data_IF_725471301214
#
_entry.id   IF_725471301214
#
_cell.length_a   1.000
_cell.length_b   1.000
_cell.length_c   1.000
_cell.angle_alpha   90.00
_cell.angle_beta   90.00
_cell.angle_gamma   90.00
#
_symmetry.space_group_name_H-M   'P 1'
#
loop_
_entity.id
_entity.type
_entity.pdbx_description
1 polymer ?
#
# COMPACT_ATOMS: atom_id res chain seq x y z
N UNK A 1 -30.81 26.45 20.03
CA UNK A 1 -31.01 26.39 18.31
C UNK A 1 -32.16 24.95 18.91
N UNK A 2 -33.27 24.70 18.20
CA UNK A 2 -33.84 23.79 18.78
C UNK A 2 -33.44 22.22 17.64
N UNK A 3 -33.55 21.35 18.62
CA UNK A 3 -33.32 19.87 17.99
C UNK A 3 -34.05 19.28 16.63
N UNK A 4 -35.37 20.50 16.53
CA UNK A 4 -36.62 19.42 16.11
C UNK A 4 -36.22 19.93 14.01
N UNK A 5 -35.68 20.94 14.45
CA UNK A 5 -35.30 21.25 12.72
C UNK A 5 -33.93 20.50 11.81
N UNK A 6 -33.50 19.45 12.59
CA UNK A 6 -32.32 18.83 11.79
C UNK A 6 -33.16 17.63 10.66
N UNK A 7 -34.07 17.35 11.12
CA UNK A 7 -35.17 16.43 10.40
C UNK A 7 -35.11 16.75 8.33
N UNK A 8 -35.97 18.23 9.10
CA UNK A 8 -36.16 19.26 7.92
C UNK A 8 -35.41 19.54 7.21
N UNK A 9 -33.72 19.67 7.77
CA UNK A 9 -32.80 20.08 7.04
C UNK A 9 -32.23 18.87 6.15
N UNK A 10 -32.15 18.10 6.67
CA UNK A 10 -31.68 16.46 5.99
C UNK A 10 -32.77 16.06 4.89
N UNK A 11 -34.03 16.58 5.03
CA UNK A 11 -35.17 16.17 3.86
C UNK A 11 -34.85 17.19 2.81
N UNK A 12 -34.77 18.66 2.82
CA UNK A 12 -33.72 19.16 1.91
C UNK A 12 -32.62 18.88 1.15
N UNK A 13 -31.67 18.47 1.59
CA UNK A 13 -30.50 18.07 0.89
C UNK A 13 -31.02 16.87 -0.26
N UNK A 14 -30.25 17.15 -1.36
CA UNK A 14 -30.54 16.13 -1.98
C UNK A 14 -29.14 14.81 -1.90
N UNK A 15 -29.49 14.04 -1.02
CA UNK A 15 -29.11 12.55 -0.97
C UNK A 15 -27.86 12.13 -2.10
N UNK A 16 -26.96 12.30 -2.06
CA UNK A 16 -26.22 11.72 -3.33
C UNK A 16 -26.32 10.14 -3.61
N UNK A 17 -26.44 9.40 -2.53
CA UNK A 17 -26.39 8.17 -2.15
C UNK A 17 -27.79 8.11 -1.84
N UNK A 18 -28.80 6.55 -1.84
CA UNK A 18 -29.83 6.99 -2.04
C UNK A 18 -29.42 5.03 -0.56
N UNK A 19 -30.53 4.78 0.03
CA UNK A 19 -30.53 3.54 1.19
C UNK A 19 -30.54 2.15 0.21
N UNK A 20 -30.70 2.49 -1.32
CA UNK A 20 -31.07 1.22 -2.19
C UNK A 20 -29.39 0.81 -2.44
N UNK A 21 -28.78 2.46 -2.88
CA UNK A 21 -27.34 2.28 -3.39
C UNK A 21 -26.84 1.44 -2.25
N UNK A 22 -26.92 2.19 -0.82
CA UNK A 22 -26.18 1.68 0.41
C UNK A 22 -26.31 -0.15 0.66
N UNK A 23 -27.60 -0.33 0.24
CA UNK A 23 -28.24 -1.96 0.11
C UNK A 23 -27.21 -2.34 -0.55
N UNK A 24 -27.14 -2.22 -2.21
CA UNK A 24 -26.49 -3.10 -2.89
C UNK A 24 -24.66 -3.25 -3.18
N UNK A 25 -23.99 -2.10 -2.37
CA UNK A 25 -22.85 -1.97 -1.56
C UNK A 25 -22.57 -3.29 -0.26
N UNK A 26 -23.81 -3.69 0.28
CA UNK A 26 -23.67 -4.44 1.37
C UNK A 26 -24.64 -6.01 0.70
N UNK A 27 -24.69 -5.96 -0.19
CA UNK A 27 -25.08 -7.01 -1.32
C UNK A 27 -24.03 -7.83 -0.92
N UNK A 28 -23.60 -9.36 -1.33
CA UNK A 28 -22.94 -10.70 -1.71
C UNK A 28 -22.70 -10.82 -3.00
N UNK A 29 -21.00 -10.45 -2.94
CA UNK A 29 -20.60 -10.25 -4.71
C UNK A 29 -20.40 -11.42 -5.40
N UNK A 30 -21.69 -11.21 -6.36
CA UNK A 30 -21.70 -12.23 -7.31
C UNK A 30 -20.54 -12.95 -8.09
N UNK A 31 -20.33 -14.18 -8.58
CA UNK A 31 -19.28 -14.29 -9.75
C UNK A 31 -19.43 -13.39 -11.00
N UNK A 32 -20.42 -13.11 -11.66
CA UNK A 32 -20.84 -12.58 -12.39
C UNK A 32 -20.67 -11.14 -12.57
N UNK A 33 -20.68 -10.20 -11.22
CA UNK A 33 -20.06 -9.16 -10.86
C UNK A 33 -18.66 -9.09 -11.37
N UNK A 34 -17.89 -9.95 -10.56
CA UNK A 34 -16.40 -9.95 -10.46
C UNK A 34 -15.68 -10.36 -12.29
N UNK A 35 -16.84 -11.26 -12.78
CA UNK A 35 -16.55 -11.46 -14.12
C UNK A 35 -16.54 -9.79 -14.57
N UNK A 36 -17.92 -9.42 -14.46
CA UNK A 36 -18.53 -7.98 -15.32
C UNK A 36 -17.11 -6.89 -15.28
N UNK A 37 -16.62 -7.00 -14.01
CA UNK A 37 -16.00 -5.86 -13.02
C UNK A 37 -14.09 -6.39 -13.91
N UNK A 38 -13.66 -7.49 -13.81
CA UNK A 38 -12.63 -7.85 -14.31
C UNK A 38 -12.26 -7.25 -15.91
N UNK A 39 -14.18 -7.33 -16.52
CA UNK A 39 -13.30 -7.35 -18.03
C UNK A 39 -13.49 -5.72 -18.15
N UNK A 40 -14.27 -5.02 -17.08
CA UNK A 40 -14.53 -3.35 -17.46
C UNK A 40 -13.36 -2.68 -16.59
N UNK A 41 -12.09 -3.13 -16.08
CA UNK A 41 -11.21 -2.79 -15.39
C UNK A 41 -9.80 -2.66 -17.12
N UNK A 42 -9.92 -3.22 -18.04
CA UNK A 42 -9.30 -2.81 -18.98
C UNK A 42 -9.64 -1.57 -20.00
N UNK A 43 -10.65 -1.23 -20.14
CA UNK A 43 -11.08 -0.26 -20.85
C UNK A 43 -10.74 1.07 -20.94
N UNK A 44 -11.03 1.03 -19.52
CA UNK A 44 -11.23 3.20 -19.48
C UNK A 44 -10.64 3.60 -17.99
N UNK A 45 -9.48 4.25 -17.64
CA UNK A 45 -9.24 5.10 -17.09
C UNK A 45 -9.50 6.68 -17.18
N UNK A 46 -11.07 6.96 -17.31
CA UNK A 46 -12.01 7.91 -16.93
C UNK A 46 -12.00 8.08 -18.77
N UNK A 47 -12.96 7.84 -19.37
CA UNK A 47 -13.30 8.21 -20.97
C UNK A 47 -13.25 9.79 -21.63
N UNK A 48 -13.45 10.25 -20.44
CA UNK A 48 -13.10 12.29 -20.31
C UNK A 48 -11.91 12.42 -20.40
N UNK A 49 -11.07 11.64 -19.69
CA UNK A 49 -9.60 12.05 -19.72
C UNK A 49 -8.25 11.49 -20.70
N UNK A 50 -8.66 10.96 -21.39
CA UNK A 50 -7.98 9.84 -22.43
C UNK A 50 -6.47 9.25 -22.29
N UNK A 51 -6.57 8.79 -20.97
CA UNK A 51 -5.79 8.16 -20.54
C UNK A 51 -6.22 6.74 -20.57
N UNK A 52 -4.88 5.79 -20.67
CA UNK A 52 -5.03 4.42 -21.34
C UNK A 52 -4.24 3.91 -19.87
N UNK A 53 -4.93 2.86 -19.90
CA UNK A 53 -3.62 1.76 -18.29
C UNK A 53 -2.89 1.20 -19.07
N UNK A 54 -1.64 1.29 -19.01
CA UNK A 54 -0.36 0.43 -19.06
C UNK A 54 -0.36 -0.94 -18.43
N UNK A 55 -0.43 -1.85 -19.63
CA UNK A 55 -0.30 -3.15 -19.23
C UNK A 55 0.75 -3.88 -19.00
N UNK A 56 2.33 -3.07 -19.06
CA UNK A 56 3.39 -3.52 -18.52
C UNK A 56 3.91 -3.37 -17.18
N UNK A 57 3.35 -2.39 -16.77
CA UNK A 57 3.05 -1.60 -15.05
C UNK A 57 1.99 -2.25 -14.29
N UNK A 58 0.90 -3.05 -15.22
CA UNK A 58 -0.12 -3.29 -14.31
C UNK A 58 -0.03 -4.95 -14.14
N UNK A 59 -0.64 -5.47 -12.84
CA UNK A 59 -0.37 -7.06 -12.66
C UNK A 59 -1.42 -7.18 -11.51
N UNK A 60 -1.41 -8.71 -11.71
CA UNK A 60 -2.38 -9.56 -10.55
C UNK A 60 -1.45 -10.13 -10.00
N UNK A 61 -2.04 -10.57 -8.55
CA UNK A 61 -1.54 -11.63 -7.79
C UNK A 61 -2.73 -11.94 -6.90
N UNK A 62 -2.31 -13.79 -6.96
CA UNK A 62 -3.35 -14.00 -6.80
C UNK A 62 -2.88 -14.69 -5.05
N UNK A 63 -3.79 -15.15 -4.83
CA UNK A 63 -3.69 -16.04 -3.01
C UNK A 63 -3.39 -17.74 -3.35
N UNK A 64 -2.78 -17.76 -2.38
CA UNK A 64 -2.43 -19.24 -2.23
C UNK A 64 -4.08 -20.33 -2.59
N UNK A 65 -4.93 -20.04 -2.37
CA UNK A 65 -6.29 -20.50 -2.21
C UNK A 65 -7.04 -20.74 -4.12
N UNK A 66 -6.37 -19.64 -4.61
CA UNK A 66 -6.65 -19.25 -5.97
C UNK A 66 -6.66 -20.28 -6.80
N UNK A 67 -7.24 -20.87 -7.22
CA UNK A 67 -7.28 -22.18 -8.67
C UNK A 67 -6.57 -22.03 -9.89
N UNK A 68 -5.36 -22.53 -10.25
CA UNK A 68 -4.51 -22.21 -11.22
C UNK A 68 -5.01 -21.95 -12.62
N UNK A 69 -6.19 -22.95 -12.67
CA UNK A 69 -7.08 -22.32 -13.87
C UNK A 69 -7.96 -21.40 -13.85
N UNK A 70 -8.45 -20.55 -12.94
CA UNK A 70 -8.89 -19.76 -13.06
C UNK A 70 -8.21 -18.54 -12.92
N UNK A 71 -6.84 -18.66 -12.51
CA UNK A 71 -5.80 -17.68 -12.29
C UNK A 71 -5.80 -17.15 -13.80
N UNK A 72 -5.52 -18.01 -14.18
CA UNK A 72 -5.46 -17.98 -15.92
C UNK A 72 -6.29 -17.22 -16.33
N UNK A 73 -7.41 -17.79 -16.38
CA UNK A 73 -8.54 -17.22 -17.45
C UNK A 73 -8.47 -15.63 -16.75
N UNK A 74 -7.87 -15.27 -15.61
CA UNK A 74 -8.37 -13.63 -15.26
C UNK A 74 -6.85 -13.07 -16.11
N UNK A 75 -6.10 -13.98 -15.56
CA UNK A 75 -4.75 -13.18 -16.38
C UNK A 75 -5.32 -13.07 -17.76
N UNK A 76 -5.51 -13.66 -18.69
CA UNK A 76 -6.01 -13.46 -20.31
C UNK A 76 -7.52 -12.46 -20.50
N UNK A 77 -7.79 -12.69 -19.52
CA UNK A 77 -9.32 -11.97 -19.55
C UNK A 77 -8.67 -10.44 -19.36
N UNK A 78 -7.54 -10.07 -18.67
CA UNK A 78 -7.07 -8.50 -17.95
C UNK A 78 -5.97 -8.26 -18.69
N UNK A 79 -5.64 -8.87 -19.47
CA UNK A 79 -4.05 -8.50 -20.37
C UNK A 79 -2.78 -8.63 -19.76
N UNK A 80 -2.82 -9.31 -18.72
CA UNK A 80 -1.67 -9.03 -17.00
C UNK A 80 -1.21 -10.17 -16.85
N UNK A 81 0.46 -9.90 -16.65
CA UNK A 81 1.00 -11.32 -16.13
C UNK A 81 1.02 -12.01 -14.53
N UNK A 82 0.73 -12.94 -14.21
CA UNK A 82 1.00 -12.78 -13.14
C UNK A 82 2.16 -12.38 -12.02
N UNK A 83 2.29 -11.50 -11.48
CA UNK A 83 2.70 -11.27 -10.53
C UNK A 83 3.99 -11.63 -9.48
N UNK A 84 5.13 -11.19 -9.43
CA UNK A 84 5.50 -12.14 -7.99
C UNK A 84 4.99 -11.75 -6.69
N UNK A 85 4.81 -12.75 -5.74
CA UNK A 85 4.43 -12.36 -4.60
C UNK A 85 5.14 -10.74 -3.88
N UNK A 86 6.44 -10.74 -4.11
CA UNK A 86 7.63 -9.85 -3.63
C UNK A 86 7.23 -8.51 -3.93
N UNK A 87 6.17 -8.31 -5.11
CA UNK A 87 5.63 -7.20 -5.72
C UNK A 87 5.84 -5.87 -4.46
N UNK A 88 6.10 -5.00 -5.05
CA UNK A 88 6.25 -3.37 -4.37
C UNK A 88 5.33 -2.55 -4.76
N UNK A 89 4.22 -1.94 -3.85
CA UNK A 89 3.21 -1.50 -4.05
C UNK A 89 3.69 0.15 -2.78
N UNK A 90 3.77 1.47 -3.27
CA UNK A 90 4.51 2.78 -2.95
C UNK A 90 5.76 2.13 -2.06
N UNK A 91 6.72 1.14 -2.70
CA UNK A 91 8.02 0.73 -1.99
C UNK A 91 7.74 -0.30 -0.92
N UNK A 92 6.60 0.10 -0.26
CA UNK A 92 6.46 -1.63 0.34
C UNK A 92 5.92 -2.74 -0.24
N UNK A 93 6.81 -3.89 0.35
CA UNK A 93 5.48 -5.09 0.11
C UNK A 93 4.08 -4.97 0.01
N UNK A 94 3.55 -5.85 -1.34
CA UNK A 94 2.39 -6.06 -1.31
C UNK A 94 1.14 -7.19 -0.48
N UNK A 95 2.13 -7.91 0.31
CA UNK A 95 1.97 -9.15 0.82
C UNK A 95 0.94 -9.26 1.51
N UNK A 96 -0.17 -9.55 1.73
CA UNK A 96 -1.45 -10.25 2.81
C UNK A 96 -0.69 -11.30 3.37
N UNK A 97 0.09 -11.12 4.30
CA UNK A 97 0.55 -12.65 4.43
C UNK A 97 1.71 -13.04 6.45
N UNK A 98 2.23 -14.12 6.52
CA UNK A 98 2.92 -13.73 7.70
C UNK A 98 4.34 -12.76 6.88
N UNK A 99 4.46 -11.79 7.60
CA UNK A 99 5.35 -10.90 7.24
C UNK A 99 7.02 -11.29 8.08
N UNK A 100 7.60 -11.47 6.90
CA UNK A 100 8.69 -12.35 7.28
C UNK A 100 9.82 -11.33 7.31
N UNK A 101 10.62 -11.17 8.24
CA UNK A 101 11.85 -10.50 8.60
C UNK A 101 12.55 -10.14 7.32
N UNK A 102 12.86 -10.97 6.02
CA UNK A 102 13.21 -10.58 4.51
C UNK A 102 12.69 -9.77 4.08
N UNK A 103 11.56 -9.41 4.30
CA UNK A 103 11.02 -8.30 3.75
C UNK A 103 10.70 -6.72 3.84
N UNK A 104 11.20 -6.82 5.64
CA UNK A 104 11.82 -5.15 5.38
C UNK A 104 13.49 -5.34 5.81
N UNK A 105 14.32 -6.38 5.25
CA UNK A 105 15.65 -5.98 5.03
C UNK A 105 15.91 -4.92 4.21
N UNK A 106 15.65 -4.12 3.28
CA UNK A 106 15.06 -3.22 2.43
C UNK A 106 15.64 -1.76 3.13
N UNK A 107 14.54 -1.73 4.22
CA UNK A 107 14.98 -0.63 5.12
C UNK A 107 16.01 -0.68 6.22
N UNK A 108 16.74 -1.60 6.33
CA UNK A 108 17.59 -1.95 7.13
C UNK A 108 19.52 -1.46 6.21
N UNK A 109 19.13 -2.09 4.44
CA UNK A 109 19.99 -1.58 3.65
C UNK A 109 19.92 0.25 3.66
N UNK A 110 18.94 0.78 3.08
CA UNK A 110 18.55 1.58 3.39
C UNK A 110 19.37 2.99 4.41
N UNK A 111 19.33 2.49 5.44
CA UNK A 111 19.80 3.10 6.57
C UNK A 111 21.02 3.01 6.59
N UNK A 112 21.51 1.66 6.37
CA UNK A 112 23.04 1.70 6.58
C UNK A 112 23.72 2.03 4.98
N UNK A 113 23.27 2.58 3.97
CA UNK A 113 23.80 3.00 2.85
C UNK A 113 23.87 4.85 2.96
N UNK A 114 22.98 4.98 3.90
CA UNK A 114 23.29 6.68 3.98
C UNK A 114 24.25 6.67 5.13
N UNK A 115 24.07 5.71 6.23
CA UNK A 115 24.97 6.03 7.05
C UNK A 115 26.62 6.14 6.76
N UNK A 116 26.92 4.92 5.92
CA UNK A 116 28.45 5.07 5.32
C UNK A 116 28.43 6.19 4.61
N UNK A 117 27.48 6.83 4.09
CA UNK A 117 27.96 7.77 3.11
C UNK A 117 28.46 9.16 3.61
N UNK A 118 28.46 9.41 5.63
CA UNK A 118 28.56 9.78 6.45
C UNK A 118 29.39 10.14 7.04
N UNK A 119 30.80 10.95 6.68
CA UNK A 119 31.47 11.35 7.50
C UNK A 119 31.74 11.02 8.72
N UNK A 120 31.34 9.90 9.53
CA UNK A 120 31.04 10.27 10.86
C UNK A 120 32.22 11.21 12.01
N UNK A 121 33.88 10.57 11.73
CA UNK A 121 34.81 11.34 12.42
C UNK A 121 34.72 13.26 11.68
N UNK A 122 34.28 13.70 11.22
CA UNK A 122 33.86 14.72 11.05
C UNK A 122 32.63 15.53 11.23
N UNK A 123 31.45 14.94 12.10
CA UNK A 123 30.36 15.67 12.35
C UNK A 123 30.86 15.65 14.02
N UNK A 124 29.97 16.73 14.32
CA UNK A 124 29.83 17.30 15.73
C UNK A 124 28.70 16.23 16.45
N UNK A 125 28.46 15.78 18.00
CA UNK A 125 28.15 15.06 17.94
C UNK A 125 26.91 15.48 17.84
N UNK A 126 25.93 17.27 17.42
CA UNK A 126 24.86 17.69 17.53
C UNK A 126 24.43 17.48 16.08
N UNK A 127 25.62 17.69 15.25
CA UNK A 127 25.20 17.26 14.07
C UNK A 127 24.84 15.86 13.59
N UNK A 128 25.22 14.67 14.06
CA UNK A 128 25.15 13.17 14.14
C UNK A 128 23.41 13.02 15.12
N UNK A 129 23.15 13.58 15.46
CA UNK A 129 22.01 13.40 16.07
C UNK A 129 21.29 14.14 15.52
N UNK A 130 20.94 15.23 14.58
CA UNK A 130 20.21 15.91 14.23
C UNK A 130 20.21 15.12 12.45
N UNK A 131 21.08 14.61 12.18
CA UNK A 131 21.11 13.60 10.89
C UNK A 131 20.45 12.38 11.13
N UNK A 132 20.46 11.78 12.31
CA UNK A 132 19.79 10.53 12.83
C UNK A 132 17.91 11.07 12.88
N UNK A 133 17.70 12.13 13.41
CA UNK A 133 16.66 12.41 13.83
C UNK A 133 15.94 13.02 12.16
N UNK A 134 16.39 13.44 11.59
CA UNK A 134 15.82 14.05 10.31
C UNK A 134 15.89 12.86 9.26
N UNK A 135 16.70 12.20 8.86
CA UNK A 135 17.05 10.87 7.59
C UNK A 135 16.86 9.81 8.51
N UNK A 136 16.86 9.10 9.33
CA UNK A 136 17.55 7.76 9.44
C UNK A 136 16.10 7.60 10.38
N UNK A 137 15.48 8.31 11.02
CA UNK A 137 14.24 8.06 11.98
C UNK A 137 13.22 8.30 10.98
N UNK A 138 13.44 9.10 9.48
CA UNK A 138 12.04 9.53 8.27
C UNK A 138 11.97 7.98 7.80
N UNK A 139 12.86 7.37 7.16
CA UNK A 139 13.11 6.26 6.34
C UNK A 139 11.79 5.27 7.10
N UNK A 140 12.06 4.53 8.23
CA UNK A 140 11.00 3.51 8.47
C UNK A 140 9.87 4.10 8.80
N UNK A 141 9.41 5.24 8.79
CA UNK A 141 8.33 6.22 9.35
C UNK A 141 6.90 5.62 8.62
N UNK A 142 7.35 5.82 7.48
CA UNK A 142 6.03 5.51 6.35
C UNK A 142 5.69 3.76 6.23
N UNK A 143 6.56 2.94 6.87
CA UNK A 143 6.83 1.44 6.60
C UNK A 143 6.16 1.09 8.13
N UNK A 144 6.15 2.17 9.40
CA UNK A 144 5.85 1.53 10.70
C UNK A 144 4.12 1.65 10.53
N UNK A 145 3.90 2.85 9.99
CA UNK A 145 2.62 3.79 9.92
C UNK A 145 1.46 2.23 9.07
N UNK A 146 2.29 1.60 8.06
CA UNK A 146 1.27 0.91 7.31
C UNK A 146 1.64 -0.46 8.07
N UNK A 147 2.60 -1.29 8.47
CA UNK A 147 3.23 -2.35 9.20
C UNK A 147 4.05 -2.48 10.86
N UNK A 148 3.31 -3.41 11.42
CA UNK A 148 4.42 -3.68 12.97
C UNK A 148 5.54 -4.28 12.39
N UNK A 149 6.50 -3.69 12.62
CA UNK A 149 8.10 -4.34 12.21
C UNK A 149 8.67 -5.50 13.22
N UNK A 150 9.21 -6.20 12.89
CA UNK A 150 9.77 -7.45 13.76
C UNK A 150 10.38 -7.01 14.37
N UNK A 151 10.56 -7.37 15.83
CA UNK A 151 11.90 -6.93 16.80
C UNK A 151 12.73 -7.20 16.64
N UNK A 152 13.33 -8.52 15.75
CA UNK A 152 14.56 -8.35 15.41
C UNK A 152 15.10 -7.51 14.36
N UNK A 153 14.89 -7.02 13.33
CA UNK A 153 15.01 -6.11 12.81
C UNK A 153 15.01 -4.30 13.49
N UNK A 154 14.33 -4.34 14.32
CA UNK A 154 14.49 -2.92 15.15
C UNK A 154 15.69 -2.76 15.92
N UNK A 155 15.97 -3.83 16.73
CA UNK A 155 17.33 -4.30 17.51
C UNK A 155 18.51 -3.75 16.79
N UNK A 156 18.41 -4.45 15.64
CA UNK A 156 19.44 -4.15 14.46
C UNK A 156 19.78 -2.68 14.13
N UNK A 157 18.52 -2.30 13.73
CA UNK A 157 18.54 -0.63 13.70
C UNK A 157 19.05 -0.02 14.73
N UNK A 158 18.32 -0.03 15.75
CA UNK A 158 18.76 0.57 17.01
C UNK A 158 20.39 0.20 17.26
N UNK A 159 21.06 -0.97 16.99
CA UNK A 159 22.66 -1.21 17.43
C UNK A 159 23.29 -0.22 16.19
N UNK A 160 22.75 0.11 14.85
CA UNK A 160 23.40 0.52 14.01
C UNK A 160 23.66 2.21 14.40
N UNK A 161 21.95 2.43 14.55
CA UNK A 161 21.96 4.16 15.18
C UNK A 161 23.38 4.49 16.51
N UNK A 162 23.15 3.09 17.74
CA UNK A 162 23.70 3.87 19.00
C UNK A 162 25.58 3.88 18.33
N UNK A 163 26.09 3.14 17.10
CA UNK A 163 26.77 2.99 16.61
C UNK A 163 27.66 4.51 16.13
N UNK A 164 26.11 5.17 15.39
CA UNK A 164 26.87 6.03 14.93
C UNK A 164 26.62 6.98 15.50
N UNK A 165 25.43 7.73 17.01
CA UNK A 165 25.77 8.38 17.84
C UNK A 165 27.63 8.36 18.34
#
# INVERSE_FOLDING_TARGET
MDPRGFQEVIEVLNTVVTDEMNSDLQAPVTDAEIYRASKQLGGLKAPASGQSVNFEKSSVFFSSNTPSLLSKDICDALHVQPTDPKAKYLGLPSIYGKLKSELFSFLLEKVLLKMQGWKQKLLSQAGRETLIKSVIQAIPSYTMQCYLLPKNLLNKLMTYVRRFF
#
